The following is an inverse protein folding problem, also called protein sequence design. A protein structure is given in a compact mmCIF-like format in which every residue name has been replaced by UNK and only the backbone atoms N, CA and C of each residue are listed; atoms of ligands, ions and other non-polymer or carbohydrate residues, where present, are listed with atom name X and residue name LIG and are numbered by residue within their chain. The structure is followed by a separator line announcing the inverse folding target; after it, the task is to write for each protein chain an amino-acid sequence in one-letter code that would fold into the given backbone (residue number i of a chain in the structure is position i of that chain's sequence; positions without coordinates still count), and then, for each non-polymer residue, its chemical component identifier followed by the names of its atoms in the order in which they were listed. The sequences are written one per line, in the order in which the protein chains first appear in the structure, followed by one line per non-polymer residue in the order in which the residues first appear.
data_IF_258775844256
#
_entry.id   IF_258775844256
#
_cell.length_a   1.000
_cell.length_b   1.000
_cell.length_c   1.000
_cell.angle_alpha   90.00
_cell.angle_beta   90.00
_cell.angle_gamma   90.00
#
_symmetry.space_group_name_H-M   'P 1'
#
loop_
_entity.id
_entity.type
_entity.pdbx_description
1 polymer ?
#
# COMPACT_ATOMS: atom_id res chain seq x y z
N UNK A 1 -15.33 2.50 1.71
CA UNK A 1 -14.47 2.80 3.03
C UNK A 1 -14.09 2.46 4.16
N UNK A 2 -15.08 1.09 4.55
CA UNK A 2 -15.13 0.39 5.80
C UNK A 2 -14.06 0.64 6.82
N UNK A 3 -13.06 0.36 6.28
CA UNK A 3 -11.13 0.67 7.69
C UNK A 3 -10.87 1.82 7.12
N UNK A 4 -11.56 2.68 6.64
CA UNK A 4 -10.32 3.52 6.44
C UNK A 4 -8.51 3.97 5.59
N UNK A 5 -8.95 3.05 5.19
CA UNK A 5 -7.39 2.56 4.50
C UNK A 5 -6.72 3.23 3.28
N UNK A 6 -8.13 4.02 2.47
CA UNK A 6 -7.87 4.28 0.86
C UNK A 6 -8.88 5.26 0.69
N UNK A 7 -8.58 6.76 0.35
CA UNK A 7 -8.92 7.47 -0.62
C UNK A 7 -9.72 7.37 -1.48
N UNK A 8 -10.80 7.61 -1.91
CA UNK A 8 -11.31 7.69 -3.20
C UNK A 8 -11.79 9.19 -3.85
N UNK A 9 -10.94 9.99 -4.44
CA UNK A 9 -10.66 11.48 -5.33
C UNK A 9 -11.34 11.18 -6.67
N UNK A 10 -12.16 11.93 -6.71
CA UNK A 10 -12.54 12.34 -7.97
C UNK A 10 -12.26 13.77 -8.02
N UNK A 11 -11.60 14.11 -9.57
CA UNK A 11 -11.58 15.15 -10.41
C UNK A 11 -12.24 15.51 -11.43
N UNK A 12 -13.01 16.26 -11.25
CA UNK A 12 -13.97 16.47 -12.08
C UNK A 12 -13.20 17.30 -13.15
N UNK A 13 -13.40 17.34 -14.18
CA UNK A 13 -13.24 17.56 -15.84
C UNK A 13 -13.40 16.53 -16.93
N UNK A 14 -13.28 17.31 -18.22
CA UNK A 14 -12.92 16.10 -19.26
C UNK A 14 -11.82 15.82 -19.67
N UNK A 15 -10.97 14.07 -19.39
CA UNK A 15 -12.34 13.23 -19.02
C UNK A 15 -12.42 13.38 -17.09
N UNK A 16 -13.30 12.95 -16.42
CA UNK A 16 -13.71 12.50 -15.29
C UNK A 16 -12.47 11.50 -14.98
N UNK A 17 -11.75 11.61 -13.67
CA UNK A 17 -10.79 10.72 -12.98
C UNK A 17 -11.03 10.99 -11.98
N UNK A 18 -10.57 9.16 -11.58
CA UNK A 18 -11.14 8.32 -10.28
C UNK A 18 -9.21 8.21 -9.85
N UNK A 19 -8.70 8.47 -8.57
CA UNK A 19 -8.14 8.01 -7.63
C UNK A 19 -8.42 7.18 -6.82
N UNK A 20 -7.68 6.68 -6.87
CA UNK A 20 -7.60 5.88 -5.06
C UNK A 20 -6.20 5.60 -4.98
N UNK A 21 -5.74 6.01 -3.41
CA UNK A 21 -4.82 6.60 -3.12
C UNK A 21 -4.92 5.90 -1.29
N UNK A 22 -3.97 5.59 -0.64
CA UNK A 22 -3.78 5.04 0.68
C UNK A 22 -4.02 6.63 1.61
N UNK A 23 -4.72 6.19 2.43
CA UNK A 23 -4.75 7.25 3.28
C UNK A 23 -3.65 7.28 4.14
N UNK A 24 -3.54 8.03 5.23
CA UNK A 24 -2.38 8.02 5.94
C UNK A 24 -2.45 6.70 7.20
N UNK A 25 -3.62 6.54 7.18
CA UNK A 25 -3.58 4.83 8.07
C UNK A 25 -3.29 3.82 7.05
N UNK A 26 -3.60 3.79 5.94
CA UNK A 26 -3.38 2.93 4.83
C UNK A 26 -2.11 2.84 5.04
N UNK A 27 -1.36 4.08 4.83
CA UNK A 27 0.01 4.07 4.52
C UNK A 27 0.94 2.90 5.93
N UNK A 28 0.74 3.50 7.21
CA UNK A 28 1.28 3.02 8.81
C UNK A 28 0.14 1.31 8.34
N UNK A 29 -0.31 1.05 8.40
CA UNK A 29 -0.93 -0.09 7.87
C UNK A 29 -0.16 -1.06 7.14
N UNK A 30 0.51 -0.26 5.95
CA UNK A 30 1.27 -0.68 5.23
C UNK A 30 2.89 -0.88 6.07
N UNK A 31 3.31 -0.17 6.32
CA UNK A 31 4.59 0.14 7.28
C UNK A 31 4.54 -1.30 8.03
N UNK A 32 3.58 -1.92 8.91
CA UNK A 32 3.34 -2.74 9.90
C UNK A 32 3.32 -3.85 8.91
N UNK A 33 2.69 -4.30 7.16
CA UNK A 33 2.87 -5.20 7.01
C UNK A 33 4.74 -5.84 6.30
N UNK A 34 4.89 -4.41 6.36
CA UNK A 34 6.72 -4.48 5.28
C UNK A 34 7.71 -5.56 6.13
N UNK A 35 7.64 -5.84 7.18
CA UNK A 35 8.86 -6.91 8.09
C UNK A 35 7.97 -8.82 7.36
N UNK A 36 6.93 -8.87 7.13
CA UNK A 36 6.67 -10.41 6.87
C UNK A 36 6.37 -10.09 5.39
N UNK A 37 6.48 -8.77 4.46
CA UNK A 37 6.84 -9.19 2.91
C UNK A 37 8.10 -8.99 2.97
N UNK A 38 9.21 -8.83 3.64
CA UNK A 38 10.82 -8.89 3.61
C UNK A 38 11.39 -10.20 3.38
N UNK A 39 10.87 -10.95 4.66
CA UNK A 39 10.66 -12.30 5.24
C UNK A 39 10.28 -13.06 4.01
N UNK A 40 8.94 -12.72 3.28
CA UNK A 40 8.80 -13.79 2.54
C UNK A 40 9.46 -13.39 0.96
N UNK A 41 9.65 -12.34 0.81
CA UNK A 41 11.04 -12.37 0.16
C UNK A 41 12.23 -12.78 0.19
N UNK A 42 12.86 -13.01 1.76
CA UNK A 42 13.81 -13.60 1.58
C UNK A 42 13.79 -15.48 1.72
N UNK A 43 12.46 -15.88 2.07
CA UNK A 43 11.77 -17.12 1.95
C UNK A 43 11.62 -17.45 0.28
N UNK A 44 11.31 -16.41 -0.63
CA UNK A 44 11.24 -16.91 -2.06
C UNK A 44 12.36 -16.92 -2.90
N UNK A 45 13.93 -16.54 -2.08
CA UNK A 45 14.99 -16.33 -2.56
C UNK A 45 15.21 -14.89 -3.61
N UNK A 46 14.16 -14.05 -3.12
CA UNK A 46 13.99 -12.76 -4.28
C UNK A 46 15.04 -11.75 -3.75
N UNK A 47 15.08 -11.52 -2.39
CA UNK A 47 15.89 -11.26 -1.50
C UNK A 47 17.09 -11.46 -0.63
N UNK A 48 19.27 -11.40 -0.41
CA UNK A 48 19.21 -12.13 0.09
C UNK A 48 18.94 -11.56 1.51
N UNK A 49 18.75 -12.15 2.95
CA UNK A 49 18.56 -11.88 4.01
C UNK A 49 19.89 -11.08 4.33
N UNK A 50 20.24 -10.33 5.81
CA UNK A 50 21.02 -10.04 6.38
C UNK A 50 22.32 -10.82 7.19
N UNK A 51 23.36 -11.07 6.68
CA UNK A 51 24.35 -11.88 7.04
C UNK A 51 24.56 -12.36 8.67
#
# INVERSE_FOLDING_TARGET
MENGLVDRIVEDGPPIRVIYRLTEHGREAGRLLSPLVAYMKIYQGRVVGPK
#
